data_IF_811199210783
#
_entry.id   IF_811199210783
#
_cell.length_a   1.000
_cell.length_b   1.000
_cell.length_c   1.000
_cell.angle_alpha   90.00
_cell.angle_beta   90.00
_cell.angle_gamma   90.00
#
_symmetry.space_group_name_H-M   'P 1'
#
loop_
_entity.id
_entity.type
_entity.pdbx_description
1 polymer ?
#
# COMPACT_ATOMS: atom_id res chain seq x y z
N UNK A 1 42.80 -21.41 0.23
CA UNK A 1 42.09 -20.95 1.12
C UNK A 1 41.99 -19.68 1.42
N UNK A 2 41.56 -19.06 0.54
CA UNK A 2 41.47 -17.62 0.39
C UNK A 2 39.93 -17.12 -0.57
N UNK A 3 39.23 -18.25 -1.31
CA UNK A 3 38.41 -17.69 -2.35
C UNK A 3 37.06 -17.97 -1.63
N UNK A 4 37.12 -18.02 -0.81
CA UNK A 4 35.72 -18.35 -0.05
C UNK A 4 35.16 -17.45 1.18
N UNK A 5 35.96 -16.67 1.13
CA UNK A 5 35.32 -15.39 1.89
C UNK A 5 34.83 -14.16 1.23
N UNK A 6 35.54 -13.80 -0.14
CA UNK A 6 34.96 -13.23 -1.35
C UNK A 6 33.55 -13.15 -1.98
N UNK A 7 33.20 -14.59 -1.87
CA UNK A 7 32.21 -14.94 -2.74
C UNK A 7 31.04 -14.61 -1.53
N UNK A 8 30.55 -14.65 -0.19
CA UNK A 8 29.98 -14.54 0.92
C UNK A 8 29.81 -12.93 0.99
N UNK A 9 30.59 -12.33 0.60
CA UNK A 9 30.88 -10.82 0.78
C UNK A 9 30.09 -9.60 0.11
N UNK A 10 30.05 -10.75 -1.40
CA UNK A 10 29.37 -10.64 -2.64
C UNK A 10 28.13 -10.50 -2.30
N UNK A 11 27.63 -11.71 -1.89
CA UNK A 11 26.23 -12.65 -1.63
C UNK A 11 25.41 -11.21 -0.86
N UNK A 12 26.26 -10.75 0.16
CA UNK A 12 25.54 -10.09 1.28
C UNK A 12 25.52 -8.48 0.63
N UNK A 13 26.30 -7.93 -0.17
CA UNK A 13 26.39 -6.62 -1.02
C UNK A 13 24.60 -7.10 -1.78
N UNK A 14 24.54 -8.26 -2.44
CA UNK A 14 23.71 -8.01 -3.49
C UNK A 14 22.15 -7.86 -2.48
N UNK A 15 22.42 -8.70 -1.54
CA UNK A 15 21.11 -8.94 -0.62
C UNK A 15 20.89 -7.37 -0.37
N UNK A 16 21.80 -6.61 0.15
CA UNK A 16 21.57 -5.06 0.98
C UNK A 16 21.35 -3.91 0.03
N UNK A 17 21.88 -4.57 -1.38
CA UNK A 17 21.20 -4.02 -2.73
C UNK A 17 20.07 -3.98 -3.29
N UNK A 18 19.27 -5.32 -3.02
CA UNK A 18 17.95 -5.56 -3.08
C UNK A 18 17.36 -5.16 -2.13
N UNK A 19 17.60 -4.75 -1.28
CA UNK A 19 16.90 -4.36 0.43
C UNK A 19 16.89 -2.95 0.18
N UNK A 20 17.95 -2.36 -0.56
CA UNK A 20 17.88 -0.86 -0.61
C UNK A 20 17.15 -0.45 -1.76
N UNK A 21 16.56 -0.91 -2.87
CA UNK A 21 15.99 -0.81 -3.95
C UNK A 21 14.27 -1.10 -3.44
N UNK A 22 14.57 -2.35 -2.40
CA UNK A 22 12.23 -2.11 -1.79
C UNK A 22 12.59 -0.87 -0.54
N UNK A 23 13.63 -0.45 -0.33
CA UNK A 23 13.15 0.57 0.90
C UNK A 23 13.18 1.99 -0.01
N UNK A 24 14.45 2.46 -0.90
CA UNK A 24 13.85 3.33 -2.03
C UNK A 24 12.49 3.32 -2.61
N UNK A 25 11.88 2.13 -2.96
CA UNK A 25 10.82 2.08 -3.68
C UNK A 25 9.81 2.29 -2.56
N UNK A 26 9.81 1.73 -0.94
CA UNK A 26 8.57 1.50 -0.29
C UNK A 26 8.54 3.32 0.34
N UNK A 27 10.16 4.17 0.18
CA UNK A 27 9.26 5.64 0.51
C UNK A 27 8.86 6.17 -0.83
N UNK A 28 8.85 6.03 -1.92
CA UNK A 28 8.20 6.52 -3.07
C UNK A 28 6.90 6.36 -2.57
N UNK A 29 6.21 4.99 -2.26
CA UNK A 29 4.85 4.51 -2.64
C UNK A 29 4.55 5.36 -1.33
N UNK A 30 5.04 5.13 -0.37
CA UNK A 30 4.04 5.85 0.80
C UNK A 30 3.74 7.66 0.43
N UNK A 31 4.88 8.61 0.15
CA UNK A 31 4.26 9.61 -0.15
C UNK A 31 3.13 9.38 -1.68
N UNK A 32 3.18 8.56 -2.68
CA UNK A 32 2.21 8.52 -3.70
C UNK A 32 0.66 8.43 -2.92
N UNK A 33 0.56 7.18 -1.83
CA UNK A 33 -0.61 6.89 -1.69
C UNK A 33 -1.37 8.15 -0.77
N UNK A 34 -0.14 8.76 -0.09
CA UNK A 34 -0.28 10.09 0.58
C UNK A 34 -0.92 11.01 0.06
N UNK A 35 -0.38 11.44 -1.60
CA UNK A 35 -0.91 12.15 -2.73
C UNK A 35 -2.45 11.80 -2.80
N UNK A 36 -2.36 10.54 -3.15
CA UNK A 36 -3.81 10.57 -3.57
C UNK A 36 -4.66 10.16 -2.32
N UNK A 37 -4.27 10.68 -1.37
CA UNK A 37 -5.48 10.70 0.05
C UNK A 37 -5.61 11.51 0.25
N UNK A 38 -4.85 12.95 -0.11
CA UNK A 38 -4.74 14.24 -0.21
C UNK A 38 -6.07 14.73 -1.21
N UNK A 39 -5.41 14.15 -2.54
CA UNK A 39 -6.16 14.53 -4.19
C UNK A 39 -7.80 14.11 -3.60
N UNK A 40 -8.40 12.81 -3.13
CA UNK A 40 -9.33 12.35 -2.48
C UNK A 40 -10.03 12.99 -1.87
N UNK A 41 -9.51 13.77 -1.00
CA UNK A 41 -9.89 14.55 0.40
C UNK A 41 -10.07 13.01 1.79
N UNK A 42 -9.75 11.74 1.72
CA UNK A 42 -9.57 11.15 2.12
C UNK A 42 -9.62 11.68 3.75
N UNK A 43 -10.75 11.58 4.71
CA UNK A 43 -10.42 11.63 6.42
C UNK A 43 -9.65 10.79 6.50
N UNK A 44 -9.41 10.57 8.15
CA UNK A 44 -8.12 9.71 8.59
C UNK A 44 -9.06 8.41 8.54
N UNK A 45 -10.19 8.11 8.89
CA UNK A 45 -10.71 6.94 9.24
C UNK A 45 -11.30 6.25 7.66
N UNK A 46 -11.40 7.00 6.65
CA UNK A 46 -11.26 6.28 5.25
C UNK A 46 -10.16 6.43 4.85
N UNK A 47 -8.98 6.73 5.27
CA UNK A 47 -7.43 6.44 5.00
C UNK A 47 -7.32 4.51 5.72
N UNK A 48 -7.92 4.99 6.64
CA UNK A 48 -6.87 4.00 7.21
C UNK A 48 -8.08 2.30 6.89
N UNK A 49 -9.25 2.74 6.29
CA UNK A 49 -10.60 1.70 5.84
C UNK A 49 -9.73 1.20 4.43
N UNK A 50 -9.13 2.41 3.60
CA UNK A 50 -8.25 2.00 2.73
C UNK A 50 -7.09 0.81 2.30
N UNK A 51 -6.15 1.82 3.41
CA UNK A 51 -5.23 0.66 3.58
C UNK A 51 -5.58 -0.61 4.11
N UNK A 52 -6.20 -1.04 4.81
CA UNK A 52 -6.90 -2.63 5.22
C UNK A 52 -7.42 -3.12 4.00
N UNK A 53 -8.19 -2.20 3.48
CA UNK A 53 -9.07 -2.76 1.90
C UNK A 53 -7.90 -3.34 1.09
N UNK A 54 -7.35 -2.75 0.38
CA UNK A 54 -5.55 -3.21 0.06
C UNK A 54 -5.06 -3.80 0.17
N UNK A 55 -4.89 -4.25 1.90
CA UNK A 55 -4.23 -5.62 2.38
C UNK A 55 -5.09 -6.56 2.30
N UNK A 56 -6.01 -6.73 1.71
CA UNK A 56 -7.41 -7.68 1.40
C UNK A 56 -8.43 -8.22 2.73
N UNK A 57 -7.96 -7.37 3.33
CA UNK A 57 -8.58 -7.72 4.81
C UNK A 57 -10.12 -7.17 4.49
N UNK A 58 -11.36 -8.14 5.06
CA UNK A 58 -12.79 -8.06 4.67
C UNK A 58 -13.24 -7.36 5.75
N UNK A 59 -14.51 -6.58 5.15
CA UNK A 59 -14.88 -5.89 6.21
C UNK A 59 -15.27 -5.81 7.40
N UNK A 60 -15.35 -7.11 7.83
CA UNK A 60 -15.73 -7.59 8.99
C UNK A 60 -14.32 -7.52 9.94
N UNK A 61 -13.20 -7.76 9.30
CA UNK A 61 -11.95 -7.54 9.97
C UNK A 61 -11.22 -6.35 10.07
N UNK A 62 -12.01 -5.79 9.41
CA UNK A 62 -11.12 -4.29 9.02
C UNK A 62 -12.43 -3.46 10.74
N UNK A 63 -13.27 -3.92 11.03
CA UNK A 63 -13.94 -3.45 11.89
C UNK A 63 -13.52 -4.19 13.45
N UNK A 64 -13.36 -4.95 13.00
CA UNK A 64 -12.34 -5.53 14.63
C UNK A 64 -11.59 -4.94 14.56
N UNK A 65 -10.67 -4.53 13.32
CA UNK A 65 -9.03 -3.87 13.84
C UNK A 65 -9.24 -2.31 14.06
N UNK A 66 -10.64 -1.65 13.70
CA UNK A 66 -10.63 -0.64 13.81
C UNK A 66 -11.99 -0.32 15.27
N UNK A 67 -11.90 -1.30 16.41
CA UNK A 67 -13.34 -0.96 17.29
C UNK A 67 -15.00 -0.57 16.69
N UNK A 68 -15.12 -0.77 15.70
CA UNK A 68 -16.11 0.16 14.91
C UNK A 68 -17.30 -0.86 14.25
N UNK A 69 -18.40 -0.76 14.19
CA UNK A 69 -19.43 -1.86 13.16
C UNK A 69 -19.16 -2.40 11.74
N UNK A 70 -19.05 -3.14 11.28
CA UNK A 70 -19.49 -3.82 9.92
C UNK A 70 -19.83 -2.79 8.97
N UNK A 71 -21.20 -1.90 9.57
CA UNK A 71 -21.67 -1.05 8.68
C UNK A 71 -21.12 0.43 8.32
N UNK A 72 -20.66 0.75 9.23
CA UNK A 72 -19.81 2.03 9.50
C UNK A 72 -18.47 1.82 8.63
N UNK A 73 -17.60 0.84 8.57
CA UNK A 73 -16.81 0.52 7.28
C UNK A 73 -17.25 0.70 5.97
N UNK A 74 -19.01 -0.27 5.76
CA UNK A 74 -19.18 0.21 4.27
C UNK A 74 -19.31 0.95 3.74
N UNK A 75 -20.11 2.07 5.20
CA UNK A 75 -20.38 3.28 4.50
C UNK A 75 -18.84 4.15 4.27
N UNK A 76 -18.03 4.21 5.21
CA UNK A 76 -16.70 4.81 4.62
C UNK A 76 -16.07 4.15 3.43
N UNK A 77 -16.53 2.92 3.57
CA UNK A 77 -16.00 2.38 2.42
C UNK A 77 -16.44 2.81 0.68
N UNK A 78 -18.09 2.91 0.77
CA UNK A 78 -18.50 3.60 -0.39
C UNK A 78 -18.54 5.26 -0.15
N UNK A 79 -17.98 5.91 0.82
CA UNK A 79 -17.54 7.28 0.85
C UNK A 79 -16.20 7.50 -0.36
N UNK A 80 -15.30 5.88 0.11
CA UNK A 80 -13.89 6.60 -0.53
C UNK A 80 -14.79 5.72 -1.91
N UNK A 81 -15.05 5.30 -2.56
CA UNK A 81 -15.30 4.92 -3.80
C UNK A 81 -15.85 5.88 -4.57
N UNK A 82 -16.76 6.90 -4.22
CA UNK A 82 -17.28 8.18 -4.31
C UNK A 82 -16.12 9.01 -4.53
N UNK A 83 -15.32 9.18 -3.55
CA UNK A 83 -14.24 10.49 -3.68
C UNK A 83 -12.83 9.49 -4.83
N UNK A 84 -12.91 8.55 -5.01
CA UNK A 84 -11.65 8.10 -6.09
C UNK A 84 -12.36 7.72 -7.58
N UNK A 85 -13.55 8.09 -7.71
CA UNK A 85 -14.56 7.71 -8.43
C UNK A 85 -14.23 5.99 -9.03
N UNK A 86 -14.21 5.50 -7.54
CA UNK A 86 -14.25 3.71 -8.13
C UNK A 86 -15.91 3.46 -7.66
N UNK A 87 -15.51 2.27 -8.47
CA UNK A 87 -17.47 1.99 -8.39
C UNK A 87 -17.32 0.57 -7.13
N UNK A 88 -16.23 -0.15 -7.03
CA UNK A 88 -16.27 -1.28 -6.19
C UNK A 88 -14.73 -1.25 -5.52
N UNK A 89 -15.21 -2.48 -4.92
CA UNK A 89 -13.64 -2.79 -4.11
C UNK A 89 -12.63 -3.52 -5.10
N UNK A 90 -13.09 -4.29 -6.03
CA UNK A 90 -11.96 -4.90 -6.91
C UNK A 90 -11.33 -3.70 -7.99
N UNK A 91 -12.03 -2.38 -8.09
CA UNK A 91 -11.52 -1.02 -9.15
C UNK A 91 -10.93 -0.59 -8.07
N UNK A 92 -11.26 -0.07 -6.75
CA UNK A 92 -10.60 0.95 -5.79
C UNK A 92 -9.03 -0.38 -5.66
N UNK A 93 -8.92 -1.77 -5.57
CA UNK A 93 -7.68 -2.23 -5.55
C UNK A 93 -6.82 -1.96 -6.81
N UNK A 94 -7.45 -2.76 -7.91
CA UNK A 94 -6.71 -2.56 -9.30
C UNK A 94 -5.87 -1.33 -9.34
N UNK A 95 -6.79 -0.06 -8.97
CA UNK A 95 -6.37 1.35 -9.19
C UNK A 95 -5.47 1.36 -8.10
N UNK A 96 -5.30 0.97 -7.06
CA UNK A 96 -4.17 1.61 -5.71
C UNK A 96 -3.01 0.27 -6.23
N UNK A 97 -3.14 -0.86 -6.74
CA UNK A 97 -2.06 -1.02 -7.39
C UNK A 97 -1.46 -1.15 -8.42
N UNK A 98 -1.90 -0.02 -9.55
CA UNK A 98 -1.61 0.60 -10.74
C UNK A 98 -0.45 1.63 -10.39
N UNK A 99 -1.00 2.31 -9.36
CA UNK A 99 -0.12 3.51 -8.71
C UNK A 99 0.61 3.06 -7.83
N UNK A 100 0.63 2.09 -7.05
CA UNK A 100 2.04 1.33 -6.87
C UNK A 100 2.67 0.91 -7.67
N UNK A 101 2.70 0.73 -8.79
CA UNK A 101 3.26 0.07 -10.31
C UNK A 101 4.08 1.38 -10.73
N UNK A 102 3.01 2.09 -10.56
CA UNK A 102 3.76 3.38 -11.38
C UNK A 102 4.92 3.85 -10.84
N UNK A 103 4.49 4.01 -9.42
CA UNK A 103 5.74 4.87 -8.88
C UNK A 103 6.88 4.02 -8.61
N UNK A 104 7.03 2.77 -8.93
CA UNK A 104 8.09 1.59 -9.35
C UNK A 104 8.87 1.92 -10.70
N UNK A 105 8.13 2.24 -11.92
CA UNK A 105 8.35 2.36 -13.06
C UNK A 105 9.38 3.84 -13.56
N UNK A 106 8.84 4.53 -12.29
CA UNK A 106 9.73 6.13 -12.88
C UNK A 106 11.27 6.40 -12.34
N UNK A 107 11.72 5.22 -12.62
CA UNK A 107 13.85 5.19 -12.53
C UNK A 107 14.09 4.33 -13.69
#
# INVERSE_FOLDING_TARGET
FVTSTHLLARSFQDVTQLQRQVEVVSGNYQNHLEKLFCDWELSRSEREVTVYVMKGFSNAEVAEFRGTGTATVKTQLNAVYRKSGCTNRQQLISYLVEELLSGVAAT
#
